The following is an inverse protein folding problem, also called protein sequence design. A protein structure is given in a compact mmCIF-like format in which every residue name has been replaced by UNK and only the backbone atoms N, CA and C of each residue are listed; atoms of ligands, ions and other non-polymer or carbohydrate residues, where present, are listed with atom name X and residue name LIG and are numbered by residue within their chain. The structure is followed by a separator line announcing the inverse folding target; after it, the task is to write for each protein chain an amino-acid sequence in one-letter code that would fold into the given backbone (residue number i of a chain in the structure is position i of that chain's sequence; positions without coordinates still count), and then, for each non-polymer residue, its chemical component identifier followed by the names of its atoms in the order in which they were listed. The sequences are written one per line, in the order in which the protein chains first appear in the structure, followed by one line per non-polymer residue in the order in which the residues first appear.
data_IF_429954499247
#
_entry.id   IF_429954499247
#
_cell.length_a   1.000
_cell.length_b   1.000
_cell.length_c   1.000
_cell.angle_alpha   90.00
_cell.angle_beta   90.00
_cell.angle_gamma   90.00
#
_symmetry.space_group_name_H-M   'P 1'
#
loop_
_entity.id
_entity.type
_entity.pdbx_description
1 polymer ?
#
# COMPACT_ATOMS: atom_id res chain seq x y z
N UNK A 1 5.87 -0.70 16.54
CA UNK A 1 6.28 -1.00 15.42
C UNK A 1 6.71 0.07 14.64
N UNK A 2 7.94 0.21 14.35
CA UNK A 2 8.63 1.20 13.40
C UNK A 2 8.72 0.36 11.94
N UNK A 3 7.78 1.13 11.25
CA UNK A 3 7.24 0.30 9.77
C UNK A 3 8.63 0.96 8.86
N UNK A 4 9.15 0.05 7.86
CA UNK A 4 10.20 0.60 7.39
C UNK A 4 9.60 1.37 5.91
N UNK A 5 10.44 2.31 5.13
CA UNK A 5 10.29 3.37 4.78
C UNK A 5 9.56 2.39 3.34
N UNK A 6 10.24 1.19 2.92
CA UNK A 6 9.81 0.17 2.00
C UNK A 6 7.88 0.08 1.54
N UNK A 7 7.57 -0.28 2.75
CA UNK A 7 6.13 -0.32 2.20
C UNK A 7 5.23 0.64 2.95
N UNK A 8 6.27 2.06 3.19
CA UNK A 8 5.28 2.68 3.10
C UNK A 8 5.32 3.26 2.27
N UNK A 9 6.03 3.17 0.74
CA UNK A 9 6.21 3.39 -0.73
C UNK A 9 5.43 2.47 -1.51
N UNK A 10 5.52 1.66 -0.93
CA UNK A 10 4.51 0.44 -1.47
C UNK A 10 3.18 0.63 -1.18
N UNK A 11 2.94 1.46 -0.36
CA UNK A 11 1.72 1.60 -0.11
C UNK A 11 1.05 2.58 -1.23
N UNK A 12 1.91 4.05 -0.69
CA UNK A 12 1.31 4.86 -1.88
C UNK A 12 1.76 4.54 -3.04
N UNK A 13 2.55 3.53 -3.47
CA UNK A 13 2.18 3.14 -4.96
C UNK A 13 0.90 2.68 -5.33
N UNK A 14 0.21 1.86 -4.08
CA UNK A 14 -1.38 1.22 -4.82
C UNK A 14 -1.91 2.14 -4.60
N UNK A 15 -1.94 2.86 -3.82
CA UNK A 15 -2.69 4.44 -3.79
C UNK A 15 -3.11 4.68 -4.65
N UNK A 16 -2.12 5.53 -5.38
CA UNK A 16 -1.73 6.12 -6.62
C UNK A 16 -2.15 5.56 -7.82
N UNK A 17 -1.76 4.37 -7.67
CA UNK A 17 -2.50 3.42 -8.57
C UNK A 17 -3.74 3.26 -9.10
N UNK A 18 -4.76 3.02 -7.71
CA UNK A 18 -5.94 2.71 -7.43
C UNK A 18 -6.87 4.03 -7.94
N UNK A 19 -6.00 5.17 -7.57
CA UNK A 19 -6.33 6.34 -7.96
C UNK A 19 -6.68 6.81 -9.60
N UNK A 20 -5.20 6.23 -9.69
CA UNK A 20 -5.27 6.25 -11.78
C UNK A 20 -6.00 5.30 -12.09
N UNK A 21 -6.38 3.79 -11.74
CA UNK A 21 -7.32 3.23 -12.32
C UNK A 21 -9.14 3.71 -12.01
N UNK A 22 -9.18 4.20 -11.03
CA UNK A 22 -10.52 4.58 -10.82
C UNK A 22 -11.10 5.95 -11.64
N UNK A 23 -9.84 6.98 -12.20
CA UNK A 23 -10.12 7.80 -13.33
C UNK A 23 -9.82 7.22 -14.75
N UNK A 24 -9.64 6.24 -15.13
CA UNK A 24 -9.71 5.58 -16.63
C UNK A 24 -10.66 4.68 -16.67
N UNK A 25 -10.64 4.78 -18.05
CA UNK A 25 -11.69 4.09 -18.50
C UNK A 25 -11.32 3.77 -19.68
N UNK A 26 -11.98 2.43 -20.93
CA UNK A 26 -11.88 1.92 -21.97
C UNK A 26 -10.47 1.07 -21.40
N UNK A 27 -9.46 0.98 -23.08
CA UNK A 27 -7.94 0.34 -22.69
C UNK A 27 -7.06 0.74 -21.77
N UNK A 28 -7.18 2.32 -21.42
CA UNK A 28 -6.51 3.01 -20.25
C UNK A 28 -6.80 2.43 -19.13
N UNK A 29 -8.08 1.77 -18.68
CA UNK A 29 -8.43 1.12 -17.45
C UNK A 29 -7.89 -0.46 -17.73
N UNK A 30 -7.83 -1.17 -18.43
CA UNK A 30 -7.04 -2.40 -18.88
C UNK A 30 -5.98 -2.41 -17.73
N UNK A 31 -4.80 -1.30 -18.72
CA UNK A 31 -3.71 -0.84 -17.97
C UNK A 31 -3.16 -0.52 -16.70
N UNK A 32 -4.07 0.75 -16.23
CA UNK A 32 -4.83 0.86 -15.13
C UNK A 32 -5.20 -0.49 -13.82
N UNK A 33 -5.65 -1.12 -14.02
CA UNK A 33 -5.77 -2.11 -13.70
C UNK A 33 -4.92 -3.23 -13.23
N UNK A 34 -3.63 -3.42 -14.16
CA UNK A 34 -3.10 -4.29 -14.68
C UNK A 34 -1.31 -3.77 -13.58
N UNK A 35 -1.44 -2.28 -13.50
CA UNK A 35 -0.39 -1.40 -12.67
C UNK A 35 -1.13 -1.72 -11.13
N UNK A 36 -2.00 -1.48 -10.76
CA UNK A 36 -2.89 -1.74 -9.55
C UNK A 36 -2.75 -2.88 -8.78
N UNK A 37 -2.93 -3.77 -10.17
CA UNK A 37 -2.76 -5.47 -9.02
C UNK A 37 -1.25 -5.83 -8.85
N UNK A 38 -0.46 -5.28 -9.65
CA UNK A 38 0.87 -5.22 -9.45
C UNK A 38 1.32 -4.83 -8.21
N UNK A 39 1.22 -3.45 -8.23
CA UNK A 39 1.40 -2.48 -7.06
C UNK A 39 0.67 -3.68 -5.42
N UNK A 40 -0.62 -3.89 -5.56
CA UNK A 40 -0.89 -4.33 -4.25
C UNK A 40 -0.50 -5.54 -3.71
N UNK A 41 -0.14 -6.49 -5.30
CA UNK A 41 0.59 -7.77 -4.58
C UNK A 41 1.79 -7.49 -4.34
N UNK A 42 2.55 -6.08 -4.67
CA UNK A 42 3.55 -6.11 -3.95
C UNK A 42 3.62 -5.48 -2.73
N UNK A 43 2.94 -4.93 -2.62
CA UNK A 43 2.48 -4.31 -0.94
C UNK A 43 2.13 -5.57 -0.09
N UNK A 44 0.90 -6.47 -0.54
CA UNK A 44 0.95 -8.02 0.63
C UNK A 44 2.02 -8.41 0.26
N UNK A 45 3.08 -9.01 -0.18
CA UNK A 45 4.29 -9.79 -0.17
C UNK A 45 5.07 -9.00 0.64
N UNK A 46 5.14 -7.44 0.37
CA UNK A 46 6.09 -7.13 1.87
C UNK A 46 5.53 -7.10 3.12
N UNK A 47 4.43 -6.40 3.60
CA UNK A 47 3.25 -6.56 4.59
C UNK A 47 3.71 -8.07 4.85
N UNK A 48 3.43 -8.83 4.67
CA UNK A 48 3.34 -10.68 4.82
C UNK A 48 4.76 -10.97 5.54
N UNK A 49 5.88 -10.80 4.57
CA UNK A 49 7.20 -10.68 4.49
C UNK A 49 7.56 -10.10 6.06
N UNK A 50 7.74 -8.91 6.71
CA UNK A 50 7.65 -8.11 7.62
C UNK A 50 6.85 -8.55 8.79
N UNK A 51 5.78 -8.73 8.44
CA UNK A 51 4.85 -9.41 9.64
C UNK A 51 5.24 -10.93 10.23
N UNK A 52 5.95 -11.84 9.05
CA UNK A 52 6.58 -12.94 9.51
C UNK A 52 7.84 -12.43 10.20
N UNK A 53 9.03 -11.66 9.52
CA UNK A 53 9.98 -11.18 10.36
C UNK A 53 9.49 -10.97 11.87
N UNK A 54 8.84 -9.83 12.13
CA UNK A 54 8.48 -9.13 13.20
C UNK A 54 7.78 -10.67 14.15
N UNK A 55 7.24 -11.69 13.78
CA UNK A 55 6.31 -12.14 14.41
C UNK A 55 4.81 -11.91 15.14
N UNK A 56 4.86 -10.74 14.47
CA UNK A 56 3.14 -10.28 14.55
C UNK A 56 2.59 -10.41 13.29
N UNK A 57 0.88 -10.58 14.15
CA UNK A 57 -0.30 -10.55 12.65
C UNK A 57 -0.07 -9.76 11.61
N UNK A 58 -0.37 -9.62 10.34
CA UNK A 58 -0.33 -9.32 9.29
C UNK A 58 -0.73 -7.72 9.29
N UNK A 59 -2.10 -8.08 9.93
CA UNK A 59 -3.14 -7.39 10.07
C UNK A 59 -2.72 -6.05 11.08
N UNK A 60 -1.80 -6.35 12.26
CA UNK A 60 -1.50 -5.11 12.85
C UNK A 60 -0.39 -4.34 12.42
N UNK A 61 0.33 -5.05 11.56
CA UNK A 61 1.29 -4.62 9.77
C UNK A 61 0.80 -3.74 9.16
N UNK A 62 -0.24 -4.25 8.28
CA UNK A 62 -1.66 -3.60 7.96
C UNK A 62 -1.64 -2.05 8.32
N UNK A 63 -2.21 -1.95 9.21
CA UNK A 63 -2.78 -1.00 10.15
C UNK A 63 -1.81 -0.02 10.20
N UNK A 64 -0.44 0.07 11.09
CA UNK A 64 0.59 0.93 11.03
C UNK A 64 0.75 1.07 9.67
N UNK A 65 1.18 0.60 8.75
CA UNK A 65 1.10 1.05 7.17
C UNK A 65 0.13 2.28 7.27
N UNK A 66 -1.20 1.73 7.18
CA UNK A 66 -1.93 2.77 7.35
C UNK A 66 -1.82 3.97 7.73
N UNK A 67 -1.29 3.80 9.13
CA UNK A 67 -1.33 5.05 9.66
C UNK A 67 0.00 5.96 9.53
N UNK A 68 0.97 4.94 9.04
CA UNK A 68 2.08 5.39 8.62
C UNK A 68 2.20 6.99 7.39
N UNK A 69 1.27 6.36 6.27
CA UNK A 69 1.12 6.57 4.87
C UNK A 69 0.22 8.01 5.12
N UNK A 70 -0.54 7.86 6.13
CA UNK A 70 -1.89 9.45 6.57
C UNK A 70 -0.55 10.63 6.93
N UNK A 71 -0.70 11.51 6.55
CA UNK A 71 -0.17 12.94 7.44
C UNK A 71 -0.64 13.05 8.58
N UNK A 72 0.06 13.11 9.54
CA UNK A 72 -0.02 13.28 10.79
C UNK A 72 -1.26 15.00 10.41
N UNK A 73 -2.75 14.43 10.68
CA UNK A 73 -3.12 15.75 10.89
C UNK A 73 -2.77 16.67 12.43
N UNK A 74 -1.86 17.21 12.27
CA UNK A 74 -1.51 18.12 13.24
C UNK A 74 -2.40 18.87 13.60
N UNK A 75 -4.03 18.04 14.53
CA UNK A 75 -4.58 19.34 15.05
C UNK A 75 -4.01 20.20 16.08
N UNK A 76 -3.75 21.82 15.90
CA UNK A 76 -3.65 22.60 16.32
C UNK A 76 -4.94 23.18 16.67
#
# INVERSE_FOLDING_TARGET
MEIPRSLIELKRAADAADDRYRSNSGENASVALAVWSDATAALVRGVTAYAEEQGVPRQDVERAVERAVRPHLTMD
#
